data_IF_916917720430
#
_entry.id   IF_916917720430
#
_cell.length_a   1.000
_cell.length_b   1.000
_cell.length_c   1.000
_cell.angle_alpha   90.00
_cell.angle_beta   90.00
_cell.angle_gamma   90.00
#
_symmetry.space_group_name_H-M   'P 1'
#
loop_
_entity.id
_entity.type
_entity.pdbx_description
1 polymer ?
#
# COMPACT_ATOMS: atom_id res chain seq x y z
N UNK A 1 -20.21 -24.03 -18.91
CA UNK A 1 -21.59 -23.64 -18.85
C UNK A 1 -21.31 -22.34 -18.57
N UNK A 2 -21.80 -21.31 -18.91
CA UNK A 2 -21.63 -20.06 -18.52
C UNK A 2 -22.50 -20.04 -17.06
N UNK A 3 -21.48 -19.26 -16.27
CA UNK A 3 -21.47 -19.37 -14.51
C UNK A 3 -22.05 -18.09 -14.89
N UNK A 4 -23.31 -17.65 -14.56
CA UNK A 4 -24.13 -16.31 -14.20
C UNK A 4 -23.12 -15.27 -13.16
N UNK A 5 -23.47 -14.18 -13.48
CA UNK A 5 -22.18 -13.59 -12.55
C UNK A 5 -22.50 -13.29 -11.19
N UNK A 6 -21.76 -14.21 -10.34
CA UNK A 6 -21.60 -14.09 -9.14
C UNK A 6 -21.53 -12.73 -8.68
N UNK A 7 -21.14 -12.04 -9.29
CA UNK A 7 -21.10 -10.90 -8.76
C UNK A 7 -21.31 -9.16 -9.18
N UNK A 8 -22.67 -8.54 -8.88
CA UNK A 8 -23.27 -7.78 -9.54
C UNK A 8 -22.65 -6.39 -9.15
N UNK A 9 -21.70 -5.42 -10.04
CA UNK A 9 -20.88 -3.90 -9.65
C UNK A 9 -22.10 -2.91 -9.82
N UNK A 10 -22.04 -2.05 -8.40
CA UNK A 10 -23.01 -0.89 -8.17
C UNK A 10 -22.59 0.12 -8.53
N UNK A 11 -21.11 0.42 -7.96
CA UNK A 11 -20.56 1.47 -8.69
C UNK A 11 -18.93 2.01 -8.41
N UNK A 12 -18.44 2.78 -8.74
CA UNK A 12 -17.01 2.63 -9.23
C UNK A 12 -17.02 3.67 -7.63
N UNK A 13 -16.16 3.19 -7.07
CA UNK A 13 -15.27 4.03 -5.58
C UNK A 13 -13.99 3.94 -5.70
N UNK A 14 -13.01 3.95 -6.99
CA UNK A 14 -11.93 4.29 -7.22
C UNK A 14 -11.65 3.87 -8.33
N UNK A 15 -10.15 4.94 -8.38
CA UNK A 15 -9.67 4.69 -9.88
C UNK A 15 -8.46 4.42 -10.08
N UNK A 16 -7.43 3.88 -9.67
CA UNK A 16 -5.61 3.95 -9.60
C UNK A 16 -5.36 4.31 -10.81
N UNK A 17 -4.07 4.21 -11.26
CA UNK A 17 -3.39 4.30 -12.28
C UNK A 17 -3.55 3.23 -13.45
N UNK A 18 -4.23 1.87 -12.63
CA UNK A 18 -3.71 0.26 -13.46
C UNK A 18 -4.96 -0.34 -13.60
N UNK A 19 -5.99 0.18 -12.71
CA UNK A 19 -7.24 -0.45 -12.85
C UNK A 19 -8.68 0.41 -12.40
N UNK A 20 -9.38 0.01 -11.98
CA UNK A 20 -10.91 0.60 -11.35
C UNK A 20 -11.25 -0.09 -10.54
N UNK A 21 -11.52 0.30 -9.44
CA UNK A 21 -12.28 -0.16 -8.03
C UNK A 21 -13.71 0.19 -7.36
N UNK A 22 -14.30 -0.91 -7.75
CA UNK A 22 -16.17 -0.90 -7.55
C UNK A 22 -16.59 -1.21 -6.57
N UNK A 23 -17.31 -1.29 -6.05
CA UNK A 23 -18.08 -1.71 -5.16
C UNK A 23 -19.67 -2.58 -5.28
N UNK A 24 -19.42 -3.79 -5.09
CA UNK A 24 -19.87 -4.79 -5.95
C UNK A 24 -20.75 -5.39 -5.05
N UNK A 25 -21.66 -6.43 -5.11
CA UNK A 25 -22.72 -7.35 -4.51
C UNK A 25 -22.42 -8.95 -4.82
N UNK A 26 -22.43 -9.52 -4.10
CA UNK A 26 -22.71 -10.47 -3.93
C UNK A 26 -23.77 -11.36 -4.01
N UNK A 27 -24.27 -11.75 -4.94
CA UNK A 27 -25.63 -12.39 -6.23
C UNK A 27 -26.12 -13.30 -4.71
N UNK A 28 -25.63 -14.29 -4.37
CA UNK A 28 -26.38 -15.25 -3.06
C UNK A 28 -26.86 -14.12 -2.25
N UNK A 29 -25.44 -14.00 -1.32
CA UNK A 29 -25.89 -13.43 -0.06
C UNK A 29 -25.71 -12.33 0.02
N UNK A 30 -25.87 -11.22 -0.95
CA UNK A 30 -25.49 -9.99 -0.57
C UNK A 30 -24.81 -9.08 -0.39
N UNK A 31 -24.01 -9.62 0.25
CA UNK A 31 -22.68 -8.76 1.37
C UNK A 31 -22.15 -7.94 0.21
N UNK A 32 -21.44 -6.65 0.69
CA UNK A 32 -20.58 -6.20 -0.05
C UNK A 32 -19.15 -6.61 -0.21
N UNK A 33 -18.63 -6.55 -1.52
CA UNK A 33 -17.18 -6.98 -1.76
C UNK A 33 -16.81 -5.42 -2.54
N UNK A 34 -14.87 -5.38 -2.27
CA UNK A 34 -14.84 -4.11 -3.54
C UNK A 34 -13.94 -5.54 -4.76
N UNK A 35 -14.44 -4.98 -5.93
CA UNK A 35 -13.70 -6.19 -7.14
C UNK A 35 -12.98 -5.00 -7.80
N UNK A 36 -11.61 -4.72 -7.84
CA UNK A 36 -10.97 -4.13 -8.48
C UNK A 36 -10.47 -5.01 -10.07
N UNK A 37 -10.62 -3.99 -11.26
CA UNK A 37 -10.67 -4.69 -12.22
C UNK A 37 -9.68 -4.31 -12.89
N UNK A 38 -9.00 -4.96 -13.87
CA UNK A 38 -7.53 -4.22 -14.39
C UNK A 38 -7.78 -4.84 -16.33
N UNK A 39 -7.15 -4.37 -16.60
CA UNK A 39 -7.72 -4.08 -18.46
C UNK A 39 -6.28 -5.03 -19.01
N UNK A 40 -6.48 -6.03 -18.93
CA UNK A 40 -5.48 -6.89 -19.82
C UNK A 40 -4.75 -6.99 -21.29
N UNK A 41 -4.88 -5.79 -21.58
CA UNK A 41 -5.00 -5.35 -23.28
C UNK A 41 -3.56 -5.04 -23.49
N UNK A 42 -2.52 -4.90 -22.67
CA UNK A 42 -0.96 -4.38 -22.85
C UNK A 42 0.06 -4.95 -22.10
N UNK A 43 0.82 -5.47 -22.51
CA UNK A 43 1.98 -5.96 -21.57
C UNK A 43 2.20 -5.77 -19.80
N UNK A 44 2.59 -4.73 -20.37
CA UNK A 44 2.13 -3.94 -18.86
C UNK A 44 1.20 -3.64 -18.00
N UNK A 45 0.33 -3.79 -18.07
CA UNK A 45 -1.26 -3.85 -17.26
C UNK A 45 -1.40 -5.61 -17.31
N UNK A 46 -0.84 -6.33 -18.11
CA UNK A 46 -0.70 -7.53 -17.42
C UNK A 46 0.34 -7.84 -16.32
N UNK A 47 1.30 -7.78 -16.74
CA UNK A 47 2.41 -7.37 -15.52
C UNK A 47 2.20 -7.10 -14.33
N UNK A 48 1.50 -5.69 -13.89
CA UNK A 48 1.29 -5.13 -13.17
C UNK A 48 -0.31 -5.98 -12.16
N UNK A 49 -1.45 -7.03 -13.54
CA UNK A 49 -1.80 -7.22 -12.81
C UNK A 49 -1.90 -8.50 -12.17
N UNK A 50 -0.32 -9.30 -12.95
CA UNK A 50 -0.26 -10.84 -12.56
C UNK A 50 1.03 -10.28 -11.00
N UNK A 51 2.04 -9.40 -11.02
CA UNK A 51 2.03 -8.81 -9.69
C UNK A 51 1.36 -8.79 -8.24
N UNK A 52 0.24 -8.07 -8.50
CA UNK A 52 -0.94 -7.88 -7.88
C UNK A 52 -1.55 -9.72 -7.37
N UNK A 53 -1.73 -10.72 -8.21
CA UNK A 53 -2.18 -12.21 -8.49
C UNK A 53 -1.48 -12.85 -7.48
N UNK A 54 0.09 -12.43 -7.39
CA UNK A 54 1.15 -13.33 -7.27
C UNK A 54 1.16 -12.66 -5.46
N UNK A 55 1.43 -11.48 -5.60
CA UNK A 55 1.47 -10.59 -4.26
C UNK A 55 0.19 -11.00 -2.87
N UNK A 56 -1.04 -10.84 -3.49
CA UNK A 56 -1.87 -11.47 -2.80
C UNK A 56 -1.76 -13.09 -2.55
N UNK A 57 -2.00 -13.89 -3.43
CA UNK A 57 -1.81 -15.42 -3.79
C UNK A 57 -1.05 -15.65 -2.75
N UNK A 58 0.70 -15.17 -2.50
CA UNK A 58 1.36 -15.83 -1.83
C UNK A 58 1.55 -15.11 -0.37
N UNK A 59 0.07 -14.46 0.36
CA UNK A 59 -0.08 -14.67 1.86
C UNK A 59 -0.88 -15.97 1.85
N UNK A 60 -0.36 -16.69 2.70
CA UNK A 60 -1.33 -17.75 3.08
C UNK A 60 -2.08 -18.03 4.51
N UNK A 61 -1.79 -16.73 5.14
CA UNK A 61 -2.58 -16.44 6.48
C UNK A 61 -3.02 -15.16 6.35
N UNK A 62 -4.68 -14.55 6.49
CA UNK A 62 -4.93 -13.46 6.56
C UNK A 62 -4.04 -13.15 7.81
N UNK A 63 -3.92 -11.71 7.99
CA UNK A 63 -3.99 -10.90 8.49
C UNK A 63 -4.97 -9.53 8.48
N UNK A 64 -5.04 -9.03 9.79
CA UNK A 64 -5.78 -8.15 10.43
C UNK A 64 -5.89 -6.85 9.41
N UNK A 65 -4.66 -6.56 9.28
CA UNK A 65 -4.45 -5.14 9.13
C UNK A 65 -3.28 -5.13 7.25
N UNK A 66 -3.72 -6.37 6.66
CA UNK A 66 -4.22 -6.47 5.16
C UNK A 66 -5.49 -6.58 4.41
N UNK A 67 -5.28 -5.99 3.21
CA UNK A 67 -6.96 -6.34 2.59
C UNK A 67 -6.71 -7.91 1.89
N UNK A 68 -8.02 -8.45 2.47
CA UNK A 68 -8.40 -9.73 2.28
C UNK A 68 -8.96 -9.93 0.80
N UNK A 69 -8.19 -11.14 -0.18
CA UNK A 69 -8.71 -11.21 -1.33
C UNK A 69 -9.49 -12.59 -1.24
N UNK A 70 -10.39 -12.70 -1.67
CA UNK A 70 -11.88 -13.54 -1.44
C UNK A 70 -11.43 -14.43 -2.56
N UNK A 71 -11.59 -13.86 -3.93
CA UNK A 71 -10.86 -14.60 -4.99
C UNK A 71 -10.71 -13.86 -6.56
N UNK A 72 -10.11 -14.26 -7.11
CA UNK A 72 -9.55 -13.93 -8.60
C UNK A 72 -10.12 -14.47 -9.37
N UNK A 73 -10.55 -13.47 -10.83
CA UNK A 73 -11.06 -13.89 -11.78
C UNK A 73 -10.56 -13.38 -12.88
N UNK A 74 -11.07 -14.23 -14.19
CA UNK A 74 -10.11 -14.03 -15.17
C UNK A 74 -11.24 -13.76 -16.12
N UNK A 75 -11.94 -12.85 -16.65
CA UNK A 75 -12.78 -12.04 -17.65
C UNK A 75 -12.33 -12.49 -19.00
N UNK A 76 -12.66 -13.25 -19.80
CA UNK A 76 -12.40 -12.77 -20.99
C UNK A 76 -13.92 -13.19 -22.16
N UNK A 77 -14.34 -11.69 -22.61
CA UNK A 77 -15.48 -11.38 -23.39
C UNK A 77 -16.61 -11.42 -22.15
N UNK A 78 -17.43 -12.57 -21.91
CA UNK A 78 -18.76 -12.78 -21.20
C UNK A 78 -18.71 -13.43 -20.08
N UNK A 79 -17.55 -14.64 -20.58
CA UNK A 79 -16.99 -15.34 -19.72
C UNK A 79 -16.20 -15.00 -18.70
N UNK A 80 -16.48 -15.87 -17.37
CA UNK A 80 -15.85 -15.73 -15.95
C UNK A 80 -15.34 -17.19 -15.64
N UNK A 81 -14.15 -17.17 -15.50
CA UNK A 81 -13.02 -18.24 -14.80
C UNK A 81 -12.74 -17.71 -13.62
N UNK A 82 -12.78 -18.20 -12.34
CA UNK A 82 -11.77 -18.06 -11.14
C UNK A 82 -10.53 -18.94 -11.22
N UNK A 83 -9.30 -17.95 -11.08
CA UNK A 83 -7.98 -18.26 -11.10
C UNK A 83 -7.76 -18.90 -9.87
N UNK A 84 -6.74 -19.66 -9.62
CA UNK A 84 -5.96 -20.55 -8.07
C UNK A 84 -4.47 -20.41 -8.84
N UNK A 85 -3.59 -20.18 -7.74
CA UNK A 85 -2.45 -21.07 -7.99
C UNK A 85 -2.15 -22.71 -8.02
N UNK A 86 -3.63 -23.41 -7.88
CA UNK A 86 -3.13 -25.04 -8.12
C UNK A 86 -3.23 -25.37 -9.10
N UNK A 87 -1.75 -25.34 -10.31
CA UNK A 87 -1.74 -25.61 -11.76
C UNK A 87 -2.87 -26.63 -12.14
N UNK A 88 -3.50 -26.33 -13.12
CA UNK A 88 -4.22 -27.26 -14.31
C UNK A 88 -3.70 -27.07 -15.53
N UNK A 89 -3.76 -27.92 -16.44
CA UNK A 89 -3.08 -27.74 -17.70
C UNK A 89 -3.98 -27.21 -18.81
N UNK A 90 -4.80 -26.52 -17.85
CA UNK A 90 -5.67 -26.12 -19.30
C UNK A 90 -5.96 -24.50 -18.85
N UNK A 91 -5.17 -23.56 -18.38
CA UNK A 91 -5.14 -22.42 -17.28
C UNK A 91 -5.15 -21.34 -18.25
N UNK A 92 -6.27 -20.49 -18.39
CA UNK A 92 -6.07 -18.98 -19.09
C UNK A 92 -5.23 -18.14 -18.55
N UNK A 93 -4.54 -18.09 -17.32
CA UNK A 93 -3.60 -17.18 -16.97
C UNK A 93 -2.32 -17.70 -17.75
N UNK A 94 -1.83 -18.82 -18.46
CA UNK A 94 -1.14 -18.83 -18.48
C UNK A 94 -1.02 -17.77 -20.17
N UNK A 95 -1.94 -17.84 -20.72
CA UNK A 95 -2.09 -16.86 -21.72
C UNK A 95 -1.82 -15.33 -21.49
N UNK A 96 -1.69 -14.72 -19.92
CA UNK A 96 -1.45 -13.42 -19.48
C UNK A 96 0.26 -13.73 -19.31
N UNK A 97 0.56 -14.79 -18.63
CA UNK A 97 1.63 -14.89 -18.92
C UNK A 97 2.85 -14.98 -19.97
N UNK A 98 2.38 -15.33 -21.18
CA UNK A 98 2.91 -15.53 -22.61
C UNK A 98 2.71 -14.05 -23.04
N UNK A 99 1.16 -13.20 -22.49
CA UNK A 99 1.71 -11.81 -22.93
C UNK A 99 2.57 -11.03 -22.63
N UNK A 100 3.13 -11.14 -21.11
CA UNK A 100 4.58 -10.97 -20.82
C UNK A 100 5.47 -11.39 -21.66
N UNK A 101 5.52 -12.26 -21.42
CA UNK A 101 7.18 -13.05 -21.97
C UNK A 101 7.04 -12.64 -23.63
N UNK A 102 6.12 -12.77 -24.27
CA UNK A 102 6.23 -11.93 -25.86
C UNK A 102 6.37 -10.62 -26.09
N UNK A 103 5.62 -10.28 -25.01
CA UNK A 103 5.49 -8.27 -25.25
C UNK A 103 4.40 -8.18 -26.09
N UNK A 104 3.70 -9.44 -26.21
CA UNK A 104 2.55 -8.69 -27.32
C UNK A 104 1.00 -9.74 -26.85
N UNK A 105 0.19 -8.66 -27.04
CA UNK A 105 -1.30 -9.53 -26.84
C UNK A 105 -1.13 -10.99 -27.20
N UNK A 106 -1.87 -12.17 -26.76
CA UNK A 106 -1.75 -13.21 -26.85
C UNK A 106 -3.59 -13.79 -26.95
N UNK A 107 -3.98 -13.10 -26.39
CA UNK A 107 -5.40 -12.84 -26.68
C UNK A 107 -6.27 -12.99 -27.88
N UNK A 108 -7.60 -12.73 -28.40
CA UNK A 108 -8.05 -12.67 -29.38
C UNK A 108 -8.54 -11.30 -29.13
N UNK A 109 -8.33 -10.20 -30.06
CA UNK A 109 -7.71 -8.65 -30.17
C UNK A 109 -9.34 -8.10 -30.08
N UNK A 110 -10.16 -8.74 -30.21
CA UNK A 110 -11.96 -8.49 -30.15
C UNK A 110 -12.45 -8.72 -28.74
N UNK A 111 -11.94 -9.39 -28.03
CA UNK A 111 -12.73 -10.01 -27.17
C UNK A 111 -11.78 -9.12 -25.28
N UNK A 112 -12.68 -8.28 -24.88
CA UNK A 112 -12.00 -7.61 -24.05
C UNK A 112 -11.33 -8.79 -23.12
N UNK A 113 -10.51 -8.80 -22.40
CA UNK A 113 -9.39 -8.94 -21.32
C UNK A 113 -9.63 -8.26 -20.07
N UNK A 114 -10.58 -8.92 -19.17
CA UNK A 114 -10.15 -8.02 -17.24
C UNK A 114 -9.56 -9.48 -16.59
N UNK A 115 -9.03 -8.71 -15.60
CA UNK A 115 -8.32 -9.96 -14.28
C UNK A 115 -9.30 -8.95 -12.86
N UNK A 116 -10.50 -9.61 -12.48
CA UNK A 116 -10.74 -8.92 -11.30
C UNK A 116 -9.95 -9.42 -10.30
N UNK A 117 -9.80 -9.02 -8.94
CA UNK A 117 -9.67 -9.22 -7.74
C UNK A 117 -10.59 -8.63 -6.94
N UNK A 118 -11.34 -9.37 -6.37
CA UNK A 118 -12.48 -9.49 -5.63
C UNK A 118 -11.92 -9.72 -4.03
N UNK A 119 -12.29 -8.85 -2.98
CA UNK A 119 -11.84 -8.15 -1.91
C UNK A 119 -12.92 -8.20 -0.71
N UNK A 120 -12.53 -7.61 0.27
CA UNK A 120 -13.04 -7.26 1.19
C UNK A 120 -13.38 -5.64 1.20
N UNK A 121 -15.26 -5.14 1.55
CA UNK A 121 -15.17 -3.68 1.28
C UNK A 121 -14.61 -3.85 2.86
N UNK A 122 -13.63 -2.15 2.52
CA UNK A 122 -13.95 -1.11 3.57
C UNK A 122 -14.63 0.04 3.26
N UNK A 123 -15.25 0.22 4.37
CA UNK A 123 -16.58 1.08 4.17
C UNK A 123 -16.06 2.53 4.89
N UNK A 124 -14.91 2.68 5.38
CA UNK A 124 -13.90 3.99 5.71
C UNK A 124 -13.57 4.63 4.40
N UNK A 125 -13.53 4.04 3.45
CA UNK A 125 -12.73 4.87 2.27
C UNK A 125 -11.23 4.36 2.58
N UNK A 126 -10.47 5.42 1.66
CA UNK A 126 -9.14 5.73 2.18
C UNK A 126 -8.53 6.33 3.43
N UNK A 127 -7.14 6.10 3.63
CA UNK A 127 -6.75 7.10 5.08
C UNK A 127 -6.70 8.11 4.70
N UNK A 128 -6.15 9.04 4.05
CA UNK A 128 -6.28 10.44 3.37
C UNK A 128 -7.33 11.26 3.75
N UNK A 129 -8.14 10.18 3.23
CA UNK A 129 -9.55 11.16 2.93
C UNK A 129 -10.21 11.27 4.74
N UNK A 130 -10.21 10.08 5.27
CA UNK A 130 -10.81 9.65 6.53
C UNK A 130 -9.59 10.18 7.49
N UNK A 131 -8.45 10.59 7.57
CA UNK A 131 -7.65 11.55 8.31
C UNK A 131 -7.85 13.02 8.03
N UNK A 132 -7.86 13.53 6.77
CA UNK A 132 -8.26 14.76 6.78
C UNK A 132 -9.99 15.27 7.03
N UNK A 133 -11.25 14.34 7.08
CA UNK A 133 -12.01 14.71 7.09
C UNK A 133 -12.26 14.86 8.78
N UNK A 134 -11.38 14.55 9.31
CA UNK A 134 -11.26 14.94 11.19
C UNK A 134 -10.48 15.57 11.49
N UNK A 135 -10.61 15.94 13.18
CA UNK A 135 -9.58 16.88 13.54
C UNK A 135 -8.10 15.86 14.24
N UNK A 136 -6.73 16.33 14.17
CA UNK A 136 -6.08 15.34 14.75
C UNK A 136 -6.47 14.51 16.00
N UNK A 137 -6.11 13.00 16.39
CA UNK A 137 -6.39 12.23 17.58
C UNK A 137 -5.18 11.62 17.88
N UNK A 138 -4.30 11.90 18.69
CA UNK A 138 -3.02 11.16 18.75
C UNK A 138 -3.27 9.29 19.08
N UNK A 139 -4.61 9.36 19.67
CA UNK A 139 -5.09 8.02 20.32
C UNK A 139 -4.99 7.39 19.07
N UNK A 140 -6.14 7.59 18.18
CA UNK A 140 -5.93 6.86 16.85
C UNK A 140 -4.96 7.07 15.67
N UNK A 141 -4.29 8.35 16.01
CA UNK A 141 -2.92 8.01 14.85
C UNK A 141 -1.88 6.70 15.64
N UNK A 142 -1.96 7.02 16.90
CA UNK A 142 -0.97 5.40 17.49
C UNK A 142 -1.20 4.69 17.38
N UNK A 143 -2.88 4.56 17.51
CA UNK A 143 -3.46 3.10 16.76
C UNK A 143 -3.23 2.65 15.43
N UNK A 144 -3.28 3.44 14.92
CA UNK A 144 -2.84 3.56 13.01
C UNK A 144 -1.05 2.83 13.07
N UNK A 145 -0.15 3.55 13.36
CA UNK A 145 0.73 3.71 13.57
C UNK A 145 1.29 2.08 13.54
N UNK A 146 0.56 1.76 14.62
CA UNK A 146 0.67 0.23 15.44
C UNK A 146 0.07 -1.01 14.16
N UNK A 147 -0.84 -0.54 13.56
CA UNK A 147 -1.72 -1.42 13.08
C UNK A 147 -0.81 -1.50 11.31
N UNK A 148 -0.30 -0.54 11.41
CA UNK A 148 0.59 -0.33 9.95
C UNK A 148 1.81 -0.85 9.73
N UNK A 149 2.67 -0.93 11.25
CA UNK A 149 3.50 -1.67 11.69
C UNK A 149 4.07 -2.93 11.48
N UNK A 150 2.97 -3.19 12.00
CA UNK A 150 2.56 -4.96 12.04
C UNK A 150 2.35 -5.33 10.67
N UNK A 151 1.13 -4.74 9.65
CA UNK A 151 0.88 -4.95 8.70
C UNK A 151 2.42 -5.28 7.89
N UNK A 152 2.76 -4.52 7.97
CA UNK A 152 4.33 -4.20 7.07
C UNK A 152 5.46 -5.36 7.78
N UNK A 153 5.52 -5.38 8.66
CA UNK A 153 5.90 -6.41 9.30
C UNK A 153 5.69 -8.13 8.77
N UNK A 154 4.43 -8.46 8.82
CA UNK A 154 3.92 -9.64 8.42
C UNK A 154 3.95 -9.40 6.98
N UNK A 155 4.03 -8.60 6.03
CA UNK A 155 4.36 -8.74 4.87
C UNK A 155 5.57 -9.13 4.14
N UNK A 156 6.75 -8.53 4.66
CA UNK A 156 8.36 -8.91 5.02
C UNK A 156 8.67 -10.04 5.84
N UNK A 157 7.49 -10.57 6.52
CA UNK A 157 7.43 -12.00 7.30
C UNK A 157 7.68 -12.98 5.82
N UNK A 158 6.45 -12.82 4.91
CA UNK A 158 6.17 -13.32 3.85
C UNK A 158 6.84 -13.32 2.70
N UNK A 159 7.73 -12.45 2.66
CA UNK A 159 8.94 -12.21 1.81
C UNK A 159 8.11 -11.19 0.13
N UNK A 160 7.00 -10.07 0.66
CA UNK A 160 6.54 -9.46 0.16
C UNK A 160 7.11 -8.10 0.26
N UNK A 161 7.09 -7.34 0.07
CA UNK A 161 7.64 -5.71 0.02
C UNK A 161 6.63 -5.05 -1.16
N UNK A 162 6.27 -3.85 -0.18
CA UNK A 162 4.77 -3.40 -1.08
C UNK A 162 5.49 -2.22 -2.19
N UNK A 163 6.03 -1.53 -1.81
CA UNK A 163 6.62 -0.79 -2.72
C UNK A 163 5.89 0.57 -3.32
N UNK A 164 4.82 0.47 -2.81
CA UNK A 164 4.32 1.79 -3.14
C UNK A 164 3.01 2.27 -1.65
N UNK A 165 3.70 2.21 -0.29
CA UNK A 165 2.84 2.86 0.64
C UNK A 165 2.71 4.25 0.49
N UNK A 166 1.40 4.46 0.24
CA UNK A 166 0.65 5.96 1.17
C UNK A 166 -0.58 5.94 1.51
N UNK A 167 -0.96 7.15 1.85
CA UNK A 167 -1.81 6.87 2.51
C UNK A 167 -3.37 6.88 1.84
N UNK A 168 -3.44 7.07 0.54
CA UNK A 168 -4.24 6.29 -0.64
C UNK A 168 -4.52 4.86 -0.67
N UNK A 169 -3.31 4.38 -0.27
CA UNK A 169 -3.35 2.50 -0.51
C UNK A 169 -3.67 2.08 0.69
N UNK A 170 -4.02 2.88 1.92
CA UNK A 170 -4.61 2.14 2.81
C UNK A 170 -5.71 3.13 3.34
N UNK A 171 -6.51 1.68 3.53
CA UNK A 171 -7.70 1.94 3.51
C UNK A 171 -8.62 1.80 4.96
N UNK A 172 -9.43 2.11 5.58
CA UNK A 172 -10.02 2.12 6.77
C UNK A 172 -11.42 1.34 6.78
N UNK A 173 -11.52 0.04 7.94
CA UNK A 173 -12.62 -0.68 8.01
C UNK A 173 -13.04 -0.39 9.21
N UNK A 174 -14.74 0.03 9.64
CA UNK A 174 -15.25 -0.15 10.77
C UNK A 174 -16.10 -1.45 11.22
N UNK A 175 -16.21 -2.06 10.66
CA UNK A 175 -16.58 -3.73 11.02
C UNK A 175 -16.46 -3.97 12.33
N UNK A 176 -15.16 -3.58 13.18
CA UNK A 176 -14.97 -4.41 14.45
C UNK A 176 -15.68 -3.24 15.43
N UNK A 177 -16.19 -1.95 15.33
CA UNK A 177 -16.43 -0.99 16.13
C UNK A 177 -15.14 -0.22 16.18
N UNK A 178 -14.35 -0.18 16.47
CA UNK A 178 -12.91 0.46 15.83
C UNK A 178 -12.49 0.45 14.78
N UNK A 179 -12.24 1.82 14.16
CA UNK A 179 -11.18 1.97 12.73
C UNK A 179 -9.78 0.64 12.75
N UNK A 180 -10.37 0.07 11.93
CA UNK A 180 -9.18 -1.02 11.61
C UNK A 180 -8.97 -0.49 10.01
N UNK A 181 -7.09 -0.61 9.92
CA UNK A 181 -6.50 0.35 8.97
C UNK A 181 -6.22 -1.26 8.27
N UNK A 182 -6.23 -1.39 6.71
CA UNK A 182 -6.08 -2.42 5.71
C UNK A 182 -4.94 -2.04 4.58
N UNK A 183 -3.72 -2.50 4.45
CA UNK A 183 -3.06 -2.21 3.53
C UNK A 183 -3.36 -2.58 2.33
N UNK A 184 -3.56 -2.14 1.37
CA UNK A 184 -4.26 -2.52 -0.59
C UNK A 184 -3.64 -1.85 -1.33
N UNK A 185 -3.33 -2.01 -2.74
CA UNK A 185 -3.19 -2.00 -3.97
C UNK A 185 -1.29 -2.50 -3.93
N UNK A 186 -1.60 -4.21 -4.02
CA UNK A 186 -0.50 -4.36 -4.71
C UNK A 186 0.50 -4.66 -5.98
N UNK A 187 -0.11 -3.66 -6.85
CA UNK A 187 0.03 -3.97 -8.06
C UNK A 187 1.55 -3.45 -8.39
N UNK A 188 2.33 -3.03 -7.56
CA UNK A 188 3.71 -2.68 -7.54
C UNK A 188 4.37 -3.65 -6.43
N UNK A 189 3.80 -4.29 -6.06
CA UNK A 189 4.31 -5.31 -4.85
C UNK A 189 5.12 -6.47 -5.71
N UNK A 190 7.00 -7.03 -4.90
CA UNK A 190 7.01 -7.85 -4.79
C UNK A 190 7.08 -8.90 -4.13
N UNK A 191 7.28 -10.72 -4.47
CA UNK A 191 7.33 -11.32 -3.92
C UNK A 191 8.75 -11.97 -4.10
N UNK A 192 9.30 -11.85 -3.36
CA UNK A 192 10.71 -11.96 -3.03
C UNK A 192 11.34 -13.82 -3.05
N UNK A 193 11.75 -14.36 -3.80
CA UNK A 193 12.00 -15.50 -4.19
C UNK A 193 13.48 -16.10 -2.95
N UNK A 194 13.20 -16.84 -2.51
CA UNK A 194 14.35 -17.59 -1.33
C UNK A 194 14.61 -17.73 -0.26
N UNK A 195 15.11 -18.12 0.96
CA UNK A 195 15.10 -18.40 2.21
C UNK A 195 16.26 -17.35 2.63
N UNK A 196 16.29 -16.02 2.18
CA UNK A 196 16.85 -15.59 2.03
C UNK A 196 15.73 -13.81 3.67
N UNK A 197 16.90 -12.90 3.86
CA UNK A 197 16.28 -11.86 4.21
C UNK A 197 15.83 -10.98 3.41
N UNK A 198 14.34 -10.53 3.53
CA UNK A 198 13.94 -9.50 2.43
C UNK A 198 14.89 -8.46 2.19
N UNK A 199 15.20 -7.91 3.47
CA UNK A 199 16.32 -6.55 3.40
C UNK A 199 17.50 -6.59 2.40
N UNK A 200 17.87 -8.00 2.17
CA UNK A 200 18.93 -8.42 1.06
C UNK A 200 18.64 -7.89 -0.19
N UNK A 201 17.20 -8.84 -0.80
CA UNK A 201 16.91 -8.53 -2.08
C UNK A 201 17.05 -7.13 -2.39
N UNK A 202 17.37 -6.81 -3.68
CA UNK A 202 17.58 -5.46 -4.07
C UNK A 202 16.74 -5.37 -5.47
N UNK A 203 15.89 -4.12 -5.78
CA UNK A 203 14.96 -3.76 -6.73
C UNK A 203 15.41 -3.10 -7.38
N UNK A 204 15.91 -3.50 -9.05
CA UNK A 204 16.13 -2.46 -10.08
C UNK A 204 15.47 -1.50 -10.70
N UNK A 205 13.90 -1.44 -10.61
CA UNK A 205 13.17 -0.81 -11.62
C UNK A 205 12.60 0.46 -10.18
N UNK A 206 12.16 1.70 -10.42
CA UNK A 206 12.36 2.67 -9.97
C UNK A 206 10.48 3.13 -9.86
N UNK A 207 10.13 2.73 -8.56
CA UNK A 207 8.45 2.95 -8.81
C UNK A 207 7.51 2.95 -7.50
N UNK A 208 6.59 4.01 -7.46
CA UNK A 208 5.78 4.46 -5.80
C UNK A 208 5.60 6.02 -6.61
N UNK A 209 4.67 6.37 -5.71
CA UNK A 209 4.73 7.85 -5.32
C UNK A 209 5.34 8.70 -4.55
N UNK A 210 5.67 9.70 -5.35
CA UNK A 210 7.01 10.87 -5.61
C UNK A 210 7.08 11.19 -4.10
N UNK A 211 6.11 11.58 -3.41
CA UNK A 211 6.46 12.20 -1.73
C UNK A 211 6.15 10.81 -1.09
N UNK A 212 6.51 9.76 -1.17
CA UNK A 212 6.69 8.89 -0.29
C UNK A 212 7.51 8.14 -0.68
N UNK A 213 8.62 8.30 -1.77
CA UNK A 213 9.66 7.52 -1.96
C UNK A 213 10.89 7.38 -1.46
N UNK A 214 11.34 6.65 -1.22
CA UNK A 214 12.73 6.59 -0.57
C UNK A 214 13.87 7.31 -1.33
N UNK A 215 15.08 8.07 -0.94
CA UNK A 215 16.56 8.79 -1.82
C UNK A 215 17.18 7.41 -2.67
N UNK A 216 17.00 5.97 -1.97
CA UNK A 216 17.91 5.15 -2.96
C UNK A 216 16.87 4.39 -3.77
N UNK A 217 15.45 4.59 -3.89
CA UNK A 217 14.55 4.56 -5.00
C UNK A 217 14.72 5.00 -6.33
N UNK A 218 15.13 6.16 -6.51
CA UNK A 218 15.87 6.96 -7.58
C UNK A 218 16.68 6.81 -8.39
N UNK A 219 17.67 6.26 -7.48
CA UNK A 219 19.21 6.03 -7.73
C UNK A 219 18.97 3.84 -8.54
N UNK A 220 17.45 3.32 -8.20
CA UNK A 220 17.23 2.26 -8.86
C UNK A 220 17.75 1.12 -7.85
N UNK A 221 18.18 0.91 -7.01
CA UNK A 221 18.77 0.25 -6.58
C UNK A 221 18.45 0.32 -5.00
N UNK A 222 17.29 -0.70 -4.49
CA UNK A 222 16.43 -0.14 -3.21
C UNK A 222 16.22 -1.78 -2.50
N UNK A 223 15.80 -1.45 -1.24
CA UNK A 223 15.39 -2.92 -0.54
C UNK A 223 14.53 -2.32 -0.12
N UNK A 224 13.81 -3.77 1.15
CA UNK A 224 12.16 -3.48 1.82
C UNK A 224 12.68 -2.24 2.42
N UNK A 225 13.74 -1.73 2.76
CA UNK A 225 13.93 -0.68 3.79
C UNK A 225 13.03 0.30 2.99
N UNK A 226 12.42 0.66 1.95
CA UNK A 226 11.83 1.77 1.22
C UNK A 226 10.56 1.96 1.76
N UNK A 227 9.93 0.64 2.35
CA UNK A 227 8.80 0.57 2.79
C UNK A 227 8.76 1.35 4.49
N UNK A 228 9.99 1.06 4.98
CA UNK A 228 10.13 1.77 6.80
C UNK A 228 10.29 3.25 6.04
N UNK A 229 10.96 3.75 5.08
CA UNK A 229 10.61 5.37 4.74
C UNK A 229 9.91 5.94 4.29
N UNK A 230 8.67 4.76 3.77
CA UNK A 230 7.56 5.17 3.16
C UNK A 230 6.34 5.73 4.30
N UNK A 231 6.75 4.79 5.27
CA UNK A 231 5.88 4.36 6.68
C UNK A 231 6.30 5.85 7.37
N UNK A 232 7.80 6.02 7.22
CA UNK A 232 7.99 7.07 7.95
C UNK A 232 7.16 8.68 7.84
N UNK A 233 7.34 8.71 6.19
CA UNK A 233 6.54 9.71 5.71
C UNK A 233 4.76 10.07 6.22
N UNK A 234 4.31 8.81 6.15
CA UNK A 234 3.05 8.24 6.80
C UNK A 234 3.12 8.94 7.91
N UNK A 235 3.82 8.61 8.51
CA UNK A 235 3.98 8.76 10.30
C UNK A 235 3.72 10.16 10.68
N UNK A 236 4.45 10.47 9.92
CA UNK A 236 5.15 12.19 10.35
C UNK A 236 4.52 12.76 9.65
N UNK A 237 3.67 12.94 8.67
CA UNK A 237 2.80 13.72 8.18
C UNK A 237 1.02 13.92 8.76
N UNK A 238 0.94 12.65 9.47
CA UNK A 238 -0.29 12.20 9.98
C UNK A 238 -0.14 12.78 11.32
N UNK A 239 0.72 12.61 12.06
CA UNK A 239 1.11 13.33 13.78
C UNK A 239 1.16 15.06 13.26
N UNK A 240 1.41 15.82 12.48
CA UNK A 240 1.79 16.77 12.22
C UNK A 240 0.66 17.27 11.24
N UNK A 241 -0.42 16.84 10.31
CA UNK A 241 -0.76 17.04 9.63
C UNK A 241 -0.04 17.79 8.79
N UNK A 242 1.08 17.61 7.92
CA UNK A 242 1.34 18.22 6.74
C UNK A 242 0.49 17.09 5.67
N UNK A 243 0.41 18.40 5.09
CA UNK A 243 -0.26 18.09 3.20
C UNK A 243 0.18 18.81 2.63
N UNK A 244 0.10 18.80 0.84
CA UNK A 244 0.02 19.18 0.17
C UNK A 244 -0.99 19.46 -0.98
N UNK A 245 -1.06 19.92 -1.73
CA UNK A 245 -2.61 19.60 -2.74
C UNK A 245 -1.08 19.31 -4.07
N UNK A 246 -1.44 17.81 -4.55
CA UNK A 246 -1.29 17.34 -5.94
C UNK A 246 -1.79 17.99 -7.19
N UNK A 247 -0.72 18.32 -7.83
CA UNK A 247 -0.62 19.67 -9.03
C UNK A 247 -1.66 18.90 -10.11
N UNK A 248 -1.63 17.45 -10.51
CA UNK A 248 -2.79 17.02 -11.31
C UNK A 248 -4.54 17.06 -10.69
N UNK A 249 -4.49 16.51 -9.64
CA UNK A 249 -5.63 16.39 -9.04
C UNK A 249 -6.34 17.42 -8.45
N UNK A 250 -5.35 18.16 -8.05
CA UNK A 250 -6.18 19.51 -7.19
C UNK A 250 -6.39 19.04 -5.57
N UNK A 251 -6.11 17.49 -5.34
CA UNK A 251 -6.67 16.94 -3.91
C UNK A 251 -5.35 17.25 -3.17
N UNK A 252 -6.11 17.23 -1.65
CA UNK A 252 -4.63 17.70 -0.84
C UNK A 252 -4.75 16.26 -0.08
N UNK A 253 -3.60 16.11 0.07
CA UNK A 253 -3.02 14.81 0.18
C UNK A 253 -2.12 15.12 1.26
N UNK A 254 -1.86 14.09 2.44
CA UNK A 254 -1.14 13.63 3.30
C UNK A 254 0.34 13.75 2.32
N UNK A 255 1.72 14.06 2.99
CA UNK A 255 3.10 13.95 2.53
C UNK A 255 4.04 15.01 2.88
N UNK A 256 5.46 14.43 2.90
CA UNK A 256 5.99 15.34 3.50
C UNK A 256 7.01 15.78 2.35
N UNK A 257 7.20 17.45 2.92
CA UNK A 257 8.32 17.69 1.54
C UNK A 257 9.18 19.01 1.64
N UNK A 258 9.95 19.71 1.29
CA UNK A 258 11.03 20.56 1.68
C UNK A 258 10.34 21.67 0.86
N UNK A 259 10.38 22.59 0.73
CA UNK A 259 10.07 24.26 0.25
C UNK A 259 11.32 24.93 -0.16
N UNK A 260 11.54 24.61 -1.65
CA UNK A 260 12.84 25.59 -2.34
C UNK A 260 12.24 26.84 -3.20
N UNK A 261 11.86 27.81 -2.56
CA UNK A 261 11.20 28.93 -3.35
C UNK A 261 9.95 27.89 -3.31
N UNK A 262 9.32 28.22 -4.73
CA UNK A 262 7.78 28.23 -4.69
C UNK A 262 7.34 26.45 -4.94
N UNK A 263 8.50 25.77 -5.01
CA UNK A 263 8.49 24.22 -5.45
C UNK A 263 8.53 24.11 -4.14
N UNK A 264 7.65 22.80 -4.53
CA UNK A 264 7.45 21.47 -3.27
C UNK A 264 8.41 20.51 -3.78
N UNK A 265 9.27 20.18 -2.69
CA UNK A 265 10.27 18.74 -3.45
C UNK A 265 10.13 17.75 -2.78
N UNK A 266 9.54 16.24 -3.09
CA UNK A 266 9.37 15.17 -2.01
C UNK A 266 10.66 15.07 -1.40
N UNK A 267 9.89 14.79 0.11
CA UNK A 267 11.58 14.47 0.92
C UNK A 267 12.77 13.93 0.50
N UNK A 268 12.22 12.70 0.09
CA UNK A 268 13.27 11.62 -0.60
C UNK A 268 14.12 12.39 -1.15
N UNK A 269 13.74 13.00 -2.46
CA UNK A 269 14.02 13.84 -3.33
C UNK A 269 15.61 14.57 -3.11
N UNK A 270 14.64 15.49 -1.71
CA UNK A 270 15.80 16.56 -1.07
C UNK A 270 16.50 15.83 -0.16
N UNK A 271 16.11 14.93 0.08
CA UNK A 271 17.50 13.98 0.91
C UNK A 271 18.47 13.25 -0.01
N UNK A 272 18.38 13.10 -1.18
CA UNK A 272 19.25 12.39 -2.31
C UNK A 272 20.09 13.93 -2.81
N UNK A 273 19.63 15.20 -2.86
CA UNK A 273 20.28 15.95 -3.36
C UNK A 273 20.93 16.34 -1.82
N UNK A 274 20.61 16.43 -0.61
CA UNK A 274 21.61 16.99 0.39
C UNK A 274 21.70 15.69 1.11
N UNK A 275 22.14 14.82 1.18
CA UNK A 275 22.23 13.17 1.92
C UNK A 275 22.58 14.22 3.76
N UNK A 276 23.01 14.70 4.31
CA UNK A 276 23.30 15.42 5.86
C UNK A 276 22.69 16.28 6.06
N UNK A 277 21.39 16.34 5.24
CA UNK A 277 19.65 17.36 5.63
C UNK A 277 19.58 17.08 6.79
N UNK A 278 19.49 18.28 8.11
CA UNK A 278 18.92 17.62 9.21
C UNK A 278 17.41 17.75 8.99
N UNK A 279 16.62 17.15 9.18
CA UNK A 279 15.19 16.98 9.13
C UNK A 279 14.66 17.50 10.65
N UNK A 280 13.76 18.47 10.33
CA UNK A 280 13.35 19.20 11.36
C UNK A 280 11.64 18.63 11.79
N UNK A 281 12.53 17.44 13.10
CA UNK A 281 11.43 16.79 13.60
C UNK A 281 10.73 17.31 14.98
N UNK A 282 10.03 17.43 15.79
CA UNK A 282 8.74 17.81 15.21
C UNK A 282 9.11 19.32 14.08
N UNK A 283 8.15 19.42 13.16
CA UNK A 283 8.40 20.68 12.20
C UNK A 283 7.23 21.64 12.98
N UNK A 284 6.16 21.71 13.64
CA UNK A 284 5.42 22.98 14.37
C UNK A 284 6.30 22.93 15.69
N UNK A 285 5.70 22.08 17.23
CA UNK A 285 6.30 22.50 18.12
C UNK A 285 7.00 21.42 18.74
N UNK A 286 7.80 21.68 19.41
CA UNK A 286 8.56 20.28 20.73
C UNK A 286 7.27 19.27 21.34
N UNK A 287 6.18 20.36 21.75
CA UNK A 287 5.33 19.73 22.85
C UNK A 287 4.63 18.75 21.35
N UNK A 288 4.25 19.22 20.39
CA UNK A 288 3.44 18.12 19.62
C UNK A 288 3.91 16.13 19.47
N UNK A 289 5.37 16.45 19.70
CA UNK A 289 5.62 15.22 19.77
C UNK A 289 6.76 15.00 20.84
N UNK A 290 6.87 13.50 21.39
CA UNK A 290 7.20 13.20 22.45
C UNK A 290 8.64 12.24 21.82
N UNK A 291 9.53 12.57 22.27
CA UNK A 291 11.13 12.27 22.36
C UNK A 291 11.71 10.85 21.37
N UNK A 292 10.50 9.95 22.37
CA UNK A 292 10.39 8.76 21.36
C UNK A 292 10.29 8.13 20.09
N UNK A 293 8.71 8.82 19.64
CA UNK A 293 8.59 9.46 18.65
C UNK A 293 9.36 10.10 17.83
N UNK A 294 9.96 10.88 18.13
CA UNK A 294 10.83 11.84 17.09
C UNK A 294 11.94 11.29 16.84
N UNK A 295 12.70 10.24 18.03
CA UNK A 295 13.86 9.51 17.56
C UNK A 295 12.96 8.25 16.59
N UNK A 296 12.20 8.11 16.79
CA UNK A 296 11.82 6.82 16.02
C UNK A 296 11.76 6.98 14.25
N UNK A 297 10.81 8.49 14.28
CA UNK A 297 10.88 8.93 12.76
C UNK A 297 12.34 9.14 12.23
N UNK A 298 13.07 9.82 12.77
CA UNK A 298 14.56 9.77 12.48
C UNK A 298 15.28 8.92 11.87
N UNK A 299 15.43 7.88 12.43
CA UNK A 299 15.57 6.09 12.62
C UNK A 299 14.73 5.53 11.31
N UNK A 300 13.72 6.30 10.81
CA UNK A 300 12.53 5.29 9.68
C UNK A 300 13.15 6.02 8.64
N UNK A 301 13.49 7.30 8.76
CA UNK A 301 13.93 8.61 7.91
C UNK A 301 15.19 8.62 7.49
N UNK A 302 16.14 7.98 7.89
CA UNK A 302 17.29 8.02 7.74
C UNK A 302 17.91 7.92 5.87
N UNK A 303 18.88 8.81 5.66
CA UNK A 303 19.60 8.76 4.11
C UNK A 303 20.00 7.10 3.94
N UNK A 304 20.66 7.07 4.38
CA UNK A 304 21.06 5.25 4.37
C UNK A 304 20.20 4.36 4.94
N UNK A 305 19.94 3.46 3.75
CA UNK A 305 18.99 2.20 4.43
C UNK A 305 19.53 1.51 5.01
N UNK A 306 20.80 1.35 5.20
CA UNK A 306 21.39 0.39 6.25
C UNK A 306 21.10 0.89 7.96
N UNK A 307 21.67 2.36 7.85
CA UNK A 307 20.93 3.17 9.34
C UNK A 307 19.89 2.74 9.90
N UNK A 308 18.75 2.79 8.76
CA UNK A 308 17.40 2.54 8.90
C UNK A 308 16.70 1.23 9.31
N UNK A 309 15.79 1.40 10.42
CA UNK A 309 14.79 -0.07 11.25
C UNK A 309 14.57 -0.80 9.80
N UNK A 310 15.02 -2.07 10.08
CA UNK A 310 13.31 -2.92 9.37
C UNK A 310 12.21 -3.10 10.30
N UNK A 311 11.22 -3.82 9.29
CA UNK A 311 9.75 -3.83 9.69
C UNK A 311 9.66 -4.24 11.60
N UNK A 312 10.35 -5.43 11.48
CA UNK A 312 9.96 -6.06 12.72
C UNK A 312 11.43 -5.43 13.85
N UNK A 313 11.97 -4.56 13.65
CA UNK A 313 12.40 -3.80 14.43
C UNK A 313 11.47 -2.41 14.85
N UNK A 314 10.63 -2.19 13.85
CA UNK A 314 9.97 -1.33 13.92
C UNK A 314 8.68 -1.26 14.90
N UNK A 315 8.47 -2.98 14.72
CA UNK A 315 7.16 -3.13 14.80
C UNK A 315 6.94 -3.49 16.44
N UNK A 316 8.53 -4.02 17.05
CA UNK A 316 8.33 -3.85 18.03
C UNK A 316 9.14 -2.62 19.17
N UNK A 317 9.34 -1.08 18.46
CA UNK A 317 9.55 -0.13 19.14
C UNK A 317 8.43 0.78 18.64
N UNK A 318 7.56 0.36 17.72
CA UNK A 318 6.38 1.30 17.80
C UNK A 318 5.54 1.20 19.09
N UNK A 319 5.71 -0.20 19.79
CA UNK A 319 4.63 -0.68 21.04
C UNK A 319 5.06 0.63 21.71
N UNK A 320 6.49 0.85 22.05
CA UNK A 320 7.15 1.59 23.40
C UNK A 320 6.80 3.18 23.45
N UNK A 321 6.41 3.45 22.12
CA UNK A 321 5.95 5.12 21.98
C UNK A 321 5.15 5.53 23.46
N UNK A 322 5.53 6.67 23.33
CA UNK A 322 4.43 7.30 24.69
C UNK A 322 3.53 8.06 23.82
N UNK A 323 3.33 8.58 22.62
CA UNK A 323 2.33 9.21 21.55
C UNK A 323 1.08 8.77 21.90
N UNK A 324 -0.27 9.20 22.22
CA UNK A 324 -1.26 9.12 22.25
C UNK A 324 -1.80 8.29 23.23
N UNK A 325 -0.76 7.67 24.11
CA UNK A 325 -1.38 6.98 25.55
C UNK A 325 -1.84 7.68 26.36
N UNK A 326 -2.86 7.56 27.05
CA UNK A 326 -3.22 8.06 28.26
C UNK A 326 -2.29 8.07 29.65
N UNK A 327 -1.95 9.57 30.17
CA UNK A 327 -1.07 9.68 31.42
C UNK A 327 -1.98 8.59 32.13
N UNK A 328 -1.09 7.65 32.63
CA UNK A 328 -2.14 6.94 34.03
C UNK A 328 -1.75 7.97 34.92
N UNK A 329 -2.83 8.39 35.21
CA UNK A 329 -3.02 9.58 36.54
C UNK A 329 -2.60 8.57 37.99
N UNK A 330 -1.10 8.79 38.04
CA UNK A 330 -0.95 8.48 39.69
C UNK A 330 -1.98 8.39 40.41
N UNK A 331 -2.88 6.77 40.86
CA UNK A 331 -3.00 7.32 42.00
C UNK A 331 -2.21 7.18 43.13
N UNK A 332 -2.36 8.60 43.98
CA UNK A 332 -1.56 8.84 44.88
C UNK A 332 -1.84 8.88 46.20
#
# INVERSE_FOLDING_TARGET
MATEAKYSIVREVGRGSYGVVYEAIVNQTRSKVAVKRMHCNVPENVELALQEFWALQSIQRQHENVIQLEECILQNGQVFQPISHRYRKSDSHLLLIETCLKGRRCMDPKSACFLWFVMEFCDGGNMNEYLLSRSPDAQLNNSFMRQLSSAVAFLHRNQIVHRDLKSDNILISHRRGSPIVKVADFGLSKVCQGKGNVNQHRFSSACGSNFYMAPEVWEGHYTAKADIFALGIIFWAMVERITFRDGDTEKELLGTYICQGKELIPLGEALLENPNMKLQIPLKNKKSMPDDLCKLLHDMLAFNPKERLDAFQLEVRIRQISYGKKRQRSVS
#
